data_IF_848042613187
#
_entry.id   IF_848042613187
#
_cell.length_a   1.000
_cell.length_b   1.000
_cell.length_c   1.000
_cell.angle_alpha   90.00
_cell.angle_beta   90.00
_cell.angle_gamma   90.00
#
_symmetry.space_group_name_H-M   'P 1'
#
loop_
_entity.id
_entity.type
_entity.pdbx_description
1 polymer ?
#
# COMPACT_ATOMS: atom_id res chain seq x y z
N UNK A 1 -58.33 -1.26 15.85
CA UNK A 1 -58.98 -0.75 14.43
C UNK A 1 -57.16 -0.35 13.79
N UNK A 2 -55.75 -1.28 13.04
CA UNK A 2 -54.72 -0.64 13.15
C UNK A 2 -54.86 0.07 11.38
N UNK A 3 -54.64 1.21 11.59
CA UNK A 3 -54.87 1.99 10.78
C UNK A 3 -53.44 2.02 9.56
N UNK A 4 -52.72 1.06 9.39
CA UNK A 4 -51.50 1.36 9.19
C UNK A 4 -51.33 -0.24 8.56
N UNK A 5 -50.71 -0.60 7.27
CA UNK A 5 -50.38 -1.87 7.28
C UNK A 5 -48.17 -2.20 7.48
N UNK A 6 -47.89 -2.75 8.23
CA UNK A 6 -46.82 -2.93 8.61
C UNK A 6 -46.34 -4.06 7.80
N UNK A 7 -44.84 -3.40 7.37
CA UNK A 7 -43.89 -4.18 6.17
C UNK A 7 -42.77 -4.37 7.03
N UNK A 8 -41.98 -5.88 6.55
CA UNK A 8 -40.70 -6.26 6.62
C UNK A 8 -39.96 -5.50 5.53
N UNK A 9 -38.41 -5.30 6.31
CA UNK A 9 -37.67 -4.74 5.25
C UNK A 9 -36.33 -4.83 5.58
N UNK A 10 -35.44 -5.11 4.96
CA UNK A 10 -34.01 -5.39 4.75
C UNK A 10 -33.47 -4.38 5.09
N UNK A 11 -32.47 -3.44 6.08
CA UNK A 11 -31.86 -2.39 5.69
C UNK A 11 -30.38 -2.29 4.81
N UNK A 12 -30.14 -1.01 4.76
CA UNK A 12 -29.15 -1.28 3.04
C UNK A 12 -28.34 0.31 3.61
N UNK A 13 -27.32 0.02 3.69
CA UNK A 13 -26.04 1.03 3.46
C UNK A 13 -25.83 1.53 1.83
N UNK A 14 -25.75 2.37 1.84
CA UNK A 14 -25.19 2.95 0.11
C UNK A 14 -24.22 4.01 0.66
N UNK A 15 -23.11 3.69 0.39
CA UNK A 15 -22.27 4.20 0.10
C UNK A 15 -21.13 4.87 -0.85
N UNK A 16 -21.46 6.29 -0.96
CA UNK A 16 -20.43 6.95 -2.78
C UNK A 16 -19.02 7.70 -2.16
N UNK A 17 -17.82 7.25 -2.07
CA UNK A 17 -16.79 7.84 -2.27
C UNK A 17 -15.89 8.62 -3.31
N UNK A 18 -16.28 9.54 -3.29
CA UNK A 18 -16.10 10.85 -4.24
C UNK A 18 -14.88 11.37 -3.95
N UNK A 19 -13.41 10.86 -4.52
CA UNK A 19 -12.18 11.87 -3.69
C UNK A 19 -12.25 12.30 -2.20
N UNK A 20 -12.67 13.23 -1.90
CA UNK A 20 -12.16 13.60 -0.32
C UNK A 20 -13.61 13.37 0.11
N UNK A 21 -14.98 12.91 -0.17
CA UNK A 21 -16.38 13.38 0.29
C UNK A 21 -16.69 11.85 0.37
N UNK A 22 -17.37 11.38 1.27
CA UNK A 22 -17.87 10.15 1.41
C UNK A 22 -19.00 10.51 1.78
N UNK A 23 -20.42 9.92 0.56
CA UNK A 23 -22.03 9.89 1.46
C UNK A 23 -22.49 8.53 1.70
N UNK A 24 -23.05 8.33 2.57
CA UNK A 24 -23.76 7.46 2.94
C UNK A 24 -25.46 7.77 2.96
N UNK A 25 -26.47 6.88 2.65
CA UNK A 25 -27.55 6.95 3.02
C UNK A 25 -27.92 5.57 3.39
N UNK A 26 -28.75 5.45 4.10
CA UNK A 26 -29.78 4.56 5.15
C UNK A 26 -30.97 3.89 4.36
N UNK A 27 -31.06 3.06 4.15
CA UNK A 27 -32.47 2.99 2.45
C UNK A 27 -32.73 1.29 3.74
N UNK A 28 -34.10 1.13 3.18
CA UNK A 28 -34.44 -0.12 3.69
C UNK A 28 -35.42 -0.70 2.26
N UNK A 29 -35.09 -1.95 1.99
CA UNK A 29 -35.97 -2.86 0.95
C UNK A 29 -37.29 -3.34 1.46
N UNK A 30 -38.39 -3.30 1.09
CA UNK A 30 -39.94 -3.67 1.88
C UNK A 30 -39.80 -5.14 1.17
N UNK A 31 -40.67 -6.05 1.60
CA UNK A 31 -41.04 -7.10 1.16
C UNK A 31 -41.56 -7.01 -0.45
N UNK A 32 -42.46 -5.82 -0.26
CA UNK A 32 -43.29 -5.26 -1.37
C UNK A 32 -42.38 -5.07 -2.64
N UNK A 33 -41.14 -4.80 -3.04
CA UNK A 33 -40.33 -3.69 -3.24
C UNK A 33 -40.65 -2.83 -3.40
N UNK A 34 -40.89 -1.93 -2.41
CA UNK A 34 -40.71 -0.07 -2.04
C UNK A 34 -39.58 -0.26 -1.59
N UNK A 35 -39.10 1.08 -1.77
CA UNK A 35 -37.68 1.43 -1.10
C UNK A 35 -38.26 2.34 -0.14
N UNK A 36 -37.37 2.87 0.79
CA UNK A 36 -37.70 3.27 1.79
C UNK A 36 -36.27 4.12 2.39
N UNK A 37 -36.15 5.41 2.65
CA UNK A 37 -34.77 6.00 3.44
C UNK A 37 -35.16 6.47 4.53
N UNK A 38 -34.25 6.55 5.28
CA UNK A 38 -34.13 7.06 6.46
C UNK A 38 -33.55 8.49 6.71
N UNK A 39 -34.83 9.53 7.05
CA UNK A 39 -33.83 10.85 6.90
C UNK A 39 -33.23 11.71 8.19
N UNK A 40 -33.31 10.32 8.92
CA UNK A 40 -32.78 10.98 10.05
C UNK A 40 -33.42 10.89 11.35
N UNK A 41 -34.91 10.72 11.52
CA UNK A 41 -36.00 10.86 12.33
C UNK A 41 -37.45 9.70 11.63
N UNK A 42 -37.29 9.88 10.77
CA UNK A 42 -38.49 8.77 10.09
C UNK A 42 -37.90 8.38 8.89
N UNK A 43 -38.66 7.41 8.65
CA UNK A 43 -38.54 6.63 7.40
C UNK A 43 -39.19 7.01 6.14
N UNK A 44 -38.61 7.18 5.02
CA UNK A 44 -39.38 7.60 3.41
C UNK A 44 -39.80 7.23 2.80
N UNK A 45 -40.80 7.10 1.76
CA UNK A 45 -40.62 6.24 0.61
C UNK A 45 -40.25 7.14 -0.26
N UNK A 46 -39.26 6.38 -1.13
CA UNK A 46 -38.41 6.97 -2.19
C UNK A 46 -39.06 6.51 -3.68
N UNK A 47 -39.47 5.11 -3.62
CA UNK A 47 -39.56 4.54 -4.64
C UNK A 47 -40.85 3.18 -4.09
N UNK A 48 -42.12 3.55 -5.05
CA UNK A 48 -43.48 2.60 -4.62
C UNK A 48 -43.23 0.87 -5.72
N UNK A 49 -43.12 0.76 -4.21
CA UNK A 49 -43.31 -1.18 -5.28
C UNK A 49 -44.43 -1.02 -6.46
N UNK A 50 -44.93 -2.34 -6.36
CA UNK A 50 -45.29 -2.93 -8.05
C UNK A 50 -47.37 -2.65 -7.76
N UNK A 51 -47.57 -1.94 -6.66
CA UNK A 51 -48.86 -1.42 -6.15
C UNK A 51 -48.89 -0.07 -5.75
N UNK A 52 -49.81 0.80 -6.09
CA UNK A 52 -49.99 1.56 -5.22
C UNK A 52 -50.84 1.30 -3.84
N UNK A 53 -50.09 1.56 -2.68
CA UNK A 53 -50.67 1.15 -0.99
C UNK A 53 -52.15 1.96 -1.27
N UNK A 54 -53.08 1.06 -0.51
CA UNK A 54 -54.54 1.57 0.11
C UNK A 54 -54.38 2.14 0.93
N UNK A 55 -53.29 1.94 1.81
CA UNK A 55 -53.63 2.37 3.28
C UNK A 55 -51.85 3.16 3.75
N UNK A 56 -51.76 3.75 4.62
CA UNK A 56 -50.06 4.16 4.82
C UNK A 56 -49.76 3.14 5.51
N UNK A 57 -48.16 2.75 5.14
CA UNK A 57 -47.31 1.87 5.10
C UNK A 57 -46.37 2.22 6.41
N UNK A 58 -46.18 1.16 7.15
CA UNK A 58 -45.06 1.73 8.20
C UNK A 58 -44.45 0.00 8.22
N UNK A 59 -43.09 0.54 8.42
CA UNK A 59 -41.82 -0.54 8.44
C UNK A 59 -41.93 -0.70 9.95
N UNK A 60 -41.98 -2.26 9.77
CA UNK A 60 -41.68 -3.24 11.16
C UNK A 60 -40.68 -4.09 11.49
N UNK A 61 -39.54 -3.82 11.71
CA UNK A 61 -38.50 -5.27 11.44
C UNK A 61 -37.83 -4.86 12.67
N UNK A 62 -37.48 -5.89 13.07
CA UNK A 62 -35.91 -6.04 14.07
C UNK A 62 -34.59 -5.19 13.60
N UNK A 63 -34.42 -5.35 12.16
CA UNK A 63 -33.12 -5.25 11.80
C UNK A 63 -32.94 -3.59 11.31
N UNK A 64 -34.12 -2.84 11.85
CA UNK A 64 -33.91 -1.33 11.39
C UNK A 64 -33.18 -0.53 12.59
N UNK A 65 -33.34 -1.02 13.81
CA UNK A 65 -33.23 -0.56 14.88
C UNK A 65 -31.38 -0.25 15.31
N UNK A 66 -30.97 -1.69 14.98
CA UNK A 66 -29.34 -1.94 14.96
C UNK A 66 -28.63 -1.32 13.89
N UNK A 67 -29.67 -0.84 12.84
CA UNK A 67 -28.97 0.10 11.87
C UNK A 67 -28.77 1.07 12.22
N UNK A 68 -30.23 2.19 12.52
CA UNK A 68 -30.23 3.43 12.85
C UNK A 68 -29.15 3.51 14.12
N UNK A 69 -29.05 2.77 14.58
CA UNK A 69 -28.03 2.92 16.05
C UNK A 69 -26.62 2.94 15.44
N UNK A 70 -26.48 2.08 14.74
CA UNK A 70 -24.50 1.83 14.12
C UNK A 70 -24.71 3.32 13.07
N UNK A 71 -25.50 3.61 12.68
CA UNK A 71 -25.37 4.98 11.72
C UNK A 71 -25.28 5.94 12.33
N UNK A 72 -25.90 6.27 13.43
CA UNK A 72 -25.86 7.12 14.88
C UNK A 72 -24.32 7.31 15.73
N UNK A 73 -23.74 5.72 15.68
CA UNK A 73 -22.21 5.58 16.55
C UNK A 73 -21.25 6.51 15.05
N UNK A 74 -21.29 6.51 13.60
CA UNK A 74 -20.61 7.20 13.13
C UNK A 74 -20.67 8.57 13.14
N UNK A 75 -21.53 9.46 13.73
CA UNK A 75 -21.90 11.00 13.79
C UNK A 75 -21.40 11.94 12.69
N UNK A 76 -21.49 11.56 11.93
CA UNK A 76 -21.75 12.14 10.61
C UNK A 76 -22.01 13.25 10.16
N UNK A 77 -21.64 14.63 9.71
CA UNK A 77 -22.32 15.70 9.26
C UNK A 77 -23.63 15.61 8.00
N UNK A 78 -24.66 16.36 8.42
CA UNK A 78 -26.01 15.77 8.00
C UNK A 78 -26.45 17.09 7.30
N UNK A 79 -25.87 17.12 6.35
CA UNK A 79 -26.38 18.84 5.54
C UNK A 79 -27.79 18.74 5.57
N UNK A 80 -28.54 17.52 4.84
CA UNK A 80 -29.47 17.63 4.34
C UNK A 80 -30.55 16.01 5.00
N UNK A 81 -31.40 15.76 5.41
CA UNK A 81 -32.50 14.87 5.35
C UNK A 81 -31.88 13.56 5.12
N UNK A 82 -31.51 12.27 5.46
CA UNK A 82 -30.87 11.45 5.01
C UNK A 82 -29.69 11.01 3.90
N UNK A 83 -28.97 11.96 4.34
CA UNK A 83 -27.83 12.10 3.25
C UNK A 83 -26.59 12.46 4.74
N UNK A 84 -25.79 11.81 5.13
CA UNK A 84 -24.69 11.55 5.60
C UNK A 84 -23.30 12.08 5.08
N UNK A 85 -22.44 13.04 5.72
CA UNK A 85 -21.50 13.59 4.59
C UNK A 85 -20.04 13.05 5.58
N UNK A 86 -19.18 12.33 5.04
CA UNK A 86 -17.51 12.66 5.97
C UNK A 86 -16.76 12.96 4.97
N UNK A 87 -15.68 13.69 5.35
CA UNK A 87 -14.15 14.37 4.75
C UNK A 87 -13.47 13.03 4.83
N UNK A 88 -13.25 11.98 3.45
CA UNK A 88 -12.47 11.51 3.69
C UNK A 88 -11.52 11.68 3.29
N UNK A 89 -10.44 11.58 4.90
CA UNK A 89 -8.83 11.40 4.57
C UNK A 89 -8.57 10.73 5.48
N UNK A 90 -7.31 10.47 5.43
CA UNK A 90 -6.07 9.15 6.54
C UNK A 90 -7.77 8.72 7.71
N UNK A 91 -7.16 9.33 8.71
CA UNK A 91 -7.75 9.43 9.75
C UNK A 91 -9.46 9.40 9.76
N UNK A 92 -10.13 10.04 8.74
CA UNK A 92 -11.20 9.44 8.76
C UNK A 92 -11.79 8.01 8.27
N UNK A 93 -11.19 7.48 7.13
CA UNK A 93 -10.67 5.95 7.08
C UNK A 93 -10.36 5.40 8.15
N UNK A 94 -9.30 5.81 8.52
CA UNK A 94 -9.17 4.78 9.72
C UNK A 94 -10.03 4.47 10.76
N UNK A 95 -10.56 5.97 11.41
CA UNK A 95 -11.64 5.53 12.25
C UNK A 95 -12.87 5.03 11.96
N UNK A 96 -13.79 5.11 10.93
CA UNK A 96 -14.79 4.13 9.96
C UNK A 96 -13.77 2.43 9.82
N UNK A 97 -12.61 2.63 9.42
CA UNK A 97 -12.08 1.15 9.75
C UNK A 97 -12.27 0.31 10.87
N UNK A 98 -11.80 1.04 11.87
CA UNK A 98 -11.72 0.85 12.92
C UNK A 98 -13.63 -0.03 13.75
N UNK A 99 -14.44 1.16 13.39
CA UNK A 99 -16.49 0.39 13.61
C UNK A 99 -16.40 -0.47 12.33
N UNK A 100 -15.76 -0.71 11.40
CA UNK A 100 -16.36 -1.35 10.13
C UNK A 100 -16.87 -2.59 10.95
N UNK A 101 -16.21 -3.83 11.73
CA UNK A 101 -16.34 -4.68 11.95
C UNK A 101 -17.81 -5.13 12.68
N UNK A 102 -17.97 -3.65 13.59
CA UNK A 102 -19.36 -3.94 14.14
C UNK A 102 -20.23 -3.47 13.69
N UNK A 103 -20.11 -3.53 12.40
CA UNK A 103 -21.53 -3.10 11.00
C UNK A 103 -22.58 -4.44 11.17
N UNK A 104 -23.78 -3.97 11.34
CA UNK A 104 -24.71 -4.86 11.59
C UNK A 104 -24.88 -6.06 10.37
N UNK A 105 -24.66 -7.28 10.77
CA UNK A 105 -24.45 -8.17 9.53
C UNK A 105 -25.71 -8.56 8.89
N UNK A 106 -27.19 -7.94 9.29
CA UNK A 106 -27.96 -8.47 8.81
C UNK A 106 -28.76 -7.31 7.50
N UNK A 107 -27.66 -6.40 7.83
CA UNK A 107 -27.53 -5.39 6.86
C UNK A 107 -27.28 -5.58 5.28
N UNK A 108 -27.58 -5.20 4.75
CA UNK A 108 -26.86 -4.79 3.01
C UNK A 108 -26.05 -3.81 2.97
N UNK A 109 -24.83 -4.30 2.48
CA UNK A 109 -23.61 -2.58 2.39
C UNK A 109 -23.52 -2.62 0.54
N UNK A 110 -23.35 -1.33 0.24
CA UNK A 110 -23.41 -0.89 -1.27
C UNK A 110 -22.83 -0.21 -1.02
N UNK A 111 -21.78 -0.08 -2.23
CA UNK A 111 -21.03 1.18 -2.69
C UNK A 111 -20.86 1.17 -4.20
N UNK A 112 -20.14 2.32 -4.64
CA UNK A 112 -19.36 2.54 -5.79
C UNK A 112 -17.77 2.10 -5.78
N UNK A 113 -17.35 1.48 -6.71
CA UNK A 113 -15.82 0.80 -6.97
C UNK A 113 -14.80 1.43 -6.27
N UNK A 114 -15.02 2.91 -5.62
CA UNK A 114 -13.94 3.21 -4.78
C UNK A 114 -13.68 2.65 -3.20
N UNK A 115 -15.34 3.09 -2.93
CA UNK A 115 -15.59 2.40 -1.28
C UNK A 115 -15.41 1.07 -1.54
N UNK A 116 -16.13 0.08 -2.30
CA UNK A 116 -15.51 -1.27 -2.46
C UNK A 116 -14.46 -2.02 -2.50
N UNK A 117 -13.69 -1.31 -3.29
CA UNK A 117 -11.96 -1.41 -3.10
C UNK A 117 -11.29 -1.54 -1.43
N UNK A 118 -11.96 -0.51 -0.88
CA UNK A 118 -11.35 -0.09 0.68
C UNK A 118 -11.99 -1.01 1.81
N UNK A 119 -13.33 -1.34 1.80
CA UNK A 119 -14.24 -1.40 2.78
C UNK A 119 -14.91 -2.71 2.56
N UNK A 120 -15.72 -3.23 1.17
CA UNK A 120 -16.05 -4.34 0.77
C UNK A 120 -15.45 -5.48 0.35
N UNK A 121 -14.75 -5.45 -0.53
CA UNK A 121 -13.46 -6.17 -1.00
C UNK A 121 -12.43 -5.29 -0.99
N UNK A 122 -11.40 -5.51 0.18
CA UNK A 122 -10.76 -4.78 0.80
C UNK A 122 -9.18 -5.62 -0.25
N UNK A 123 -8.79 -4.44 -1.38
CA UNK A 123 -8.13 -4.87 -1.98
C UNK A 123 -6.27 -4.07 -1.43
N UNK A 124 -5.89 -4.82 -0.75
CA UNK A 124 -4.49 -3.62 -0.06
C UNK A 124 -3.41 -4.20 -1.11
N UNK A 125 -3.09 -2.83 -1.58
CA UNK A 125 -1.56 -2.81 -2.37
C UNK A 125 -0.16 -3.44 -1.33
N UNK A 126 0.67 -4.24 -1.81
CA UNK A 126 1.68 -4.19 -1.33
C UNK A 126 2.77 -4.11 -2.40
N UNK A 127 3.95 -3.56 -1.60
CA UNK A 127 5.43 -3.66 -2.52
C UNK A 127 5.57 -5.31 -2.94
N UNK A 128 6.26 -5.17 -3.98
CA UNK A 128 7.30 -6.26 -4.35
C UNK A 128 8.33 -6.01 -4.81
N UNK A 129 9.67 -5.94 -3.88
CA UNK A 129 10.96 -6.07 -4.08
C UNK A 129 11.47 -7.12 -5.40
N UNK A 130 12.12 -6.17 -6.85
CA UNK A 130 11.94 -6.98 -7.41
C UNK A 130 13.54 -6.94 -8.07
N UNK A 131 14.60 -8.36 -7.85
CA UNK A 131 16.11 -8.03 -8.10
C UNK A 131 16.07 -8.79 -9.73
N UNK A 132 16.91 -7.91 -10.27
CA UNK A 132 17.61 -8.72 -11.47
C UNK A 132 19.19 -8.86 -11.71
N UNK A 133 19.36 -9.93 -11.88
CA UNK A 133 21.24 -10.05 -11.71
C UNK A 133 21.47 -9.42 -13.13
N UNK A 134 22.36 -8.50 -12.96
CA UNK A 134 23.18 -8.48 -14.59
C UNK A 134 24.39 -9.84 -14.39
N UNK A 135 24.89 -9.76 -15.48
CA UNK A 135 25.92 -11.17 -15.94
C UNK A 135 27.52 -10.69 -14.72
N UNK A 136 27.24 -9.39 -14.00
CA UNK A 136 28.53 -8.62 -13.83
C UNK A 136 28.18 -8.38 -11.73
N UNK A 137 29.01 -8.90 -10.92
CA UNK A 137 29.03 -8.45 -9.56
C UNK A 137 28.26 -7.52 -9.03
N UNK A 138 26.71 -7.15 -9.74
CA UNK A 138 25.93 -5.98 -9.30
C UNK A 138 24.93 -5.97 -9.71
N UNK A 139 23.96 -5.96 -8.50
CA UNK A 139 22.24 -6.42 -8.53
C UNK A 139 21.49 -5.15 -9.11
N UNK A 140 20.21 -4.97 -9.71
CA UNK A 140 19.44 -4.19 -9.63
C UNK A 140 18.42 -4.22 -9.18
N UNK A 141 17.91 -3.69 -8.00
CA UNK A 141 17.12 -4.00 -6.84
C UNK A 141 15.55 -2.42 -7.32
N UNK A 142 14.59 -3.34 -7.13
CA UNK A 142 13.46 -1.75 -8.01
C UNK A 142 11.98 -2.31 -7.27
N UNK A 143 10.88 -1.72 -6.56
CA UNK A 143 9.83 -1.90 -5.81
C UNK A 143 8.84 -1.74 -6.63
N UNK A 144 8.36 -3.03 -7.42
CA UNK A 144 7.01 -3.08 -8.04
C UNK A 144 5.80 -2.51 -6.86
N UNK A 145 4.96 -2.61 -7.39
CA UNK A 145 3.22 -2.37 -6.86
C UNK A 145 2.93 -3.54 -7.39
N UNK A 146 2.45 -4.64 -6.25
CA UNK A 146 0.86 -5.76 -7.35
C UNK A 146 -0.37 -5.18 -6.92
N UNK A 147 -1.16 -4.98 -7.91
CA UNK A 147 -2.59 -5.44 -8.30
C UNK A 147 -2.95 -5.40 -8.84
N UNK A 148 -4.26 -6.09 -8.57
CA UNK A 148 -5.37 -6.71 -9.70
C UNK A 148 -6.03 -5.92 -10.26
N UNK A 149 -5.46 -5.39 -11.62
CA UNK A 149 -6.52 -4.21 -12.54
C UNK A 149 -6.11 -2.46 -12.45
N UNK A 150 -5.28 -2.61 -11.88
CA UNK A 150 -5.10 -1.06 -11.44
C UNK A 150 -3.47 -0.47 -12.07
N UNK A 151 -3.65 -0.06 -12.91
CA UNK A 151 -2.76 0.67 -13.82
C UNK A 151 -1.98 2.07 -13.05
N UNK A 152 -0.89 1.85 -12.14
CA UNK A 152 -0.61 3.41 -11.79
C UNK A 152 0.23 3.37 -12.62
N UNK A 153 0.29 4.88 -12.36
CA UNK A 153 1.33 6.49 -13.49
C UNK A 153 2.22 6.68 -12.41
N UNK A 154 3.52 6.80 -12.47
CA UNK A 154 4.64 7.48 -12.14
C UNK A 154 4.08 8.24 -10.75
N UNK A 155 3.78 8.52 -10.58
CA UNK A 155 3.29 9.88 -9.51
C UNK A 155 2.73 9.19 -9.07
N UNK A 156 1.71 8.01 -8.56
CA UNK A 156 0.81 7.08 -7.87
C UNK A 156 1.62 6.54 -7.34
N UNK A 157 2.98 6.20 -7.85
CA UNK A 157 4.24 5.17 -7.50
C UNK A 157 4.77 5.53 -6.41
N UNK A 158 5.47 7.23 -6.70
CA UNK A 158 6.17 8.06 -6.12
C UNK A 158 5.23 8.45 -4.85
N UNK A 159 3.45 8.71 -4.55
CA UNK A 159 3.13 8.89 -3.12
C UNK A 159 3.20 7.36 -2.59
N UNK A 160 2.94 6.39 -3.32
CA UNK A 160 2.89 5.29 -2.66
C UNK A 160 4.49 4.98 -2.20
N UNK A 161 5.41 5.07 -2.78
CA UNK A 161 7.22 4.80 -2.03
C UNK A 161 6.90 5.66 -0.81
N UNK A 162 6.50 6.83 -0.92
CA UNK A 162 6.25 7.87 0.46
C UNK A 162 5.56 7.35 1.55
N UNK A 163 4.82 6.60 1.33
CA UNK A 163 3.22 6.45 2.12
C UNK A 163 3.22 5.49 3.44
N UNK A 164 3.32 5.84 4.49
CA UNK A 164 3.40 5.05 5.69
C UNK A 164 1.95 5.03 6.27
N UNK A 165 0.92 5.53 6.07
CA UNK A 165 0.11 5.64 6.52
C UNK A 165 -0.69 4.39 6.03
N UNK A 166 -1.82 3.43 6.34
CA UNK A 166 -2.74 2.32 5.68
C UNK A 166 -3.39 3.01 4.25
N UNK A 167 -4.34 4.17 4.52
CA UNK A 167 -4.81 4.78 3.83
C UNK A 167 -4.23 6.19 2.83
N UNK A 168 -3.92 5.52 1.62
CA UNK A 168 -2.87 6.79 0.85
C UNK A 168 -4.04 7.18 -0.35
N UNK A 169 -3.84 8.16 -0.54
CA UNK A 169 -4.75 8.95 -2.09
C UNK A 169 -3.70 9.49 -2.81
N UNK A 170 -4.06 8.42 -4.03
CA UNK A 170 -3.52 8.61 -5.22
C UNK A 170 -4.10 9.38 -6.06
N UNK A 171 -3.34 10.39 -6.96
CA UNK A 171 -3.80 11.30 -7.66
C UNK A 171 -5.04 10.69 -8.86
N UNK A 172 -4.49 10.02 -9.57
CA UNK A 172 -5.74 9.45 -10.32
C UNK A 172 -6.61 8.39 -10.12
N UNK A 173 -6.57 7.58 -9.10
CA UNK A 173 -6.98 6.33 -8.48
C UNK A 173 -7.63 6.53 -6.88
N UNK A 174 -7.29 8.07 -6.55
CA UNK A 174 -8.33 8.40 -5.01
C UNK A 174 -7.54 7.21 -3.95
N UNK A 175 -8.17 6.99 -2.50
CA UNK A 175 -8.12 6.06 -1.73
C UNK A 175 -7.49 4.74 -1.71
N UNK A 176 -6.80 4.14 -1.68
CA UNK A 176 -6.02 2.54 -1.64
C UNK A 176 -5.92 2.67 -0.44
N UNK A 177 -5.84 1.04 -0.16
CA UNK A 177 -5.24 0.42 1.49
C UNK A 177 -3.84 0.31 0.95
N UNK A 178 -3.18 0.39 1.83
CA UNK A 178 -1.72 -0.49 2.17
C UNK A 178 -2.04 -1.91 2.76
N UNK A 179 -0.94 -2.49 2.48
CA UNK A 179 -0.36 -3.56 3.64
C UNK A 179 0.40 -2.65 4.89
N UNK A 180 0.35 -2.12 5.16
CA UNK A 180 1.43 -1.61 6.41
C UNK A 180 2.66 -2.64 6.76
N UNK A 181 2.22 -3.73 7.10
CA UNK A 181 2.87 -4.58 7.56
C UNK A 181 4.63 -5.20 6.21
N UNK A 182 3.37 -5.52 4.68
CA UNK A 182 4.30 -5.44 3.90
C UNK A 182 5.15 -4.54 3.38
N UNK A 183 4.69 -3.41 3.30
CA UNK A 183 5.28 -2.11 2.84
C UNK A 183 6.59 -1.58 3.94
N UNK A 184 6.03 -1.92 5.36
CA UNK A 184 7.19 -1.80 6.26
C UNK A 184 8.44 -2.50 6.15
N UNK A 185 8.20 -3.79 5.90
CA UNK A 185 9.50 -4.72 5.92
C UNK A 185 10.22 -4.69 4.49
N UNK A 186 9.37 -4.24 3.14
CA UNK A 186 10.15 -3.43 2.06
C UNK A 186 11.18 -2.88 2.35
N UNK A 187 10.62 -1.40 3.06
CA UNK A 187 11.04 -0.50 3.44
C UNK A 187 12.71 -0.95 4.37
N UNK A 188 12.48 -1.62 5.31
CA UNK A 188 13.37 -1.80 5.58
C UNK A 188 14.74 -2.73 5.32
N UNK A 189 14.12 -3.17 3.94
CA UNK A 189 14.87 -4.68 3.18
C UNK A 189 16.11 -3.72 2.40
N UNK A 190 14.76 -2.37 2.21
CA UNK A 190 15.68 -1.37 1.19
C UNK A 190 16.56 -0.47 1.83
N UNK A 191 16.86 -0.10 2.87
CA UNK A 191 17.55 0.37 3.93
C UNK A 191 18.58 -0.90 4.41
N UNK A 192 18.75 -1.78 4.51
CA UNK A 192 19.27 -2.61 4.78
C UNK A 192 20.27 -2.94 3.39
N UNK A 193 20.37 -2.04 2.41
CA UNK A 193 20.71 -2.48 0.82
C UNK A 193 21.32 -0.88 0.65
N UNK A 194 20.93 -0.28 1.70
CA UNK A 194 21.13 1.22 1.31
C UNK A 194 20.51 1.93 0.35
N UNK A 195 19.42 1.54 0.00
CA UNK A 195 18.75 2.56 -1.12
C UNK A 195 17.71 3.20 0.08
N UNK A 196 17.14 4.22 -0.50
CA UNK A 196 16.30 5.21 0.04
C UNK A 196 14.86 5.01 -0.51
N UNK A 197 14.07 4.45 0.04
CA UNK A 197 12.74 4.26 -0.29
C UNK A 197 12.61 3.08 -0.80
N UNK A 198 10.76 3.23 -1.43
CA UNK A 198 10.28 2.22 -2.56
C UNK A 198 10.52 2.99 -3.88
N UNK A 199 11.30 3.18 -4.49
CA UNK A 199 11.26 3.84 -5.88
C UNK A 199 11.16 2.78 -6.55
N UNK A 200 10.51 3.05 -7.82
CA UNK A 200 9.62 2.27 -8.80
C UNK A 200 11.02 2.28 -9.70
N UNK A 201 12.03 3.13 -9.93
CA UNK A 201 13.42 2.93 -10.95
C UNK A 201 14.49 1.75 -10.54
N UNK A 202 14.96 1.25 -11.16
CA UNK A 202 16.08 0.28 -10.70
C UNK A 202 17.36 0.70 -10.27
N UNK A 203 17.75 1.03 -9.43
CA UNK A 203 18.83 0.58 -8.23
C UNK A 203 19.91 -0.43 -8.36
N UNK A 204 20.79 0.29 -8.33
CA UNK A 204 22.13 -0.57 -8.23
C UNK A 204 22.80 -1.08 -7.21
N UNK A 205 22.51 -2.01 -6.51
CA UNK A 205 23.57 -1.92 -5.31
C UNK A 205 24.79 -3.47 -5.77
N UNK A 206 26.04 -3.27 -4.80
CA UNK A 206 26.94 -3.71 -4.81
C UNK A 206 26.92 -5.32 -4.12
N UNK A 207 27.42 -6.21 -4.43
CA UNK A 207 27.07 -7.95 -3.90
C UNK A 207 27.29 -7.52 -2.43
N UNK A 208 28.49 -6.80 -2.01
CA UNK A 208 28.68 -6.64 -0.73
C UNK A 208 27.49 -6.26 -0.08
N UNK A 209 26.73 -5.13 -0.16
CA UNK A 209 26.76 -5.12 0.75
C UNK A 209 25.06 -5.87 0.66
N UNK A 210 24.87 -6.76 -0.90
CA UNK A 210 23.33 -7.56 -0.37
C UNK A 210 23.60 -8.62 0.29
N UNK A 211 25.14 -8.84 1.00
CA UNK A 211 25.63 -10.07 1.61
C UNK A 211 25.21 -9.56 3.06
N UNK A 212 25.32 -8.58 3.26
CA UNK A 212 24.93 -8.07 4.21
C UNK A 212 23.75 -8.06 4.90
N UNK A 213 22.59 -8.72 4.10
CA UNK A 213 20.70 -9.24 4.30
C UNK A 213 21.11 -10.33 5.31
N UNK A 214 20.25 -9.86 6.04
CA UNK A 214 19.91 -11.00 7.08
C UNK A 214 18.64 -12.25 6.26
N UNK A 215 18.43 -13.27 6.22
CA UNK A 215 17.41 -14.26 6.00
C UNK A 215 16.22 -13.43 5.71
N UNK A 216 15.83 -12.89 6.83
CA UNK A 216 14.32 -11.96 6.68
C UNK A 216 14.17 -11.27 5.92
N UNK A 217 15.43 -10.28 5.83
CA UNK A 217 15.38 -8.80 4.30
C UNK A 217 15.33 -9.99 2.80
N UNK A 218 15.98 -11.15 2.91
CA UNK A 218 15.59 -11.86 1.69
C UNK A 218 14.48 -12.66 1.53
N UNK A 219 13.59 -12.71 2.84
CA UNK A 219 12.66 -13.28 2.04
C UNK A 219 11.85 -12.38 1.57
N UNK A 220 12.13 -11.10 1.48
CA UNK A 220 10.93 -10.25 0.77
C UNK A 220 10.66 -9.90 -0.88
N UNK A 221 11.93 -10.93 -1.13
CA UNK A 221 12.39 -10.71 -2.67
C UNK A 221 11.19 -11.66 -3.12
N UNK A 222 10.66 -12.44 -2.48
CA UNK A 222 9.74 -14.14 -2.58
C UNK A 222 10.37 -15.05 -3.44
N UNK A 223 10.22 -16.50 -3.76
CA UNK A 223 10.63 -17.47 -4.29
C UNK A 223 10.66 -17.89 -5.19
N UNK A 224 11.27 -16.39 -6.11
CA UNK A 224 11.60 -16.72 -7.44
C UNK A 224 12.96 -17.00 -8.18
N UNK A 225 12.83 -17.43 -9.10
CA UNK A 225 14.38 -17.66 -9.54
C UNK A 225 15.18 -17.06 -9.71
N UNK A 226 14.71 -15.69 -9.80
CA UNK A 226 16.15 -14.46 -9.44
C UNK A 226 16.71 -14.86 -8.27
N UNK A 227 15.76 -14.47 -6.96
CA UNK A 227 15.77 -14.86 -5.71
C UNK A 227 16.38 -15.76 -5.35
N UNK A 228 16.36 -16.58 -5.80
CA UNK A 228 16.72 -17.91 -5.47
C UNK A 228 18.90 -17.92 -6.22
N UNK A 229 18.91 -17.07 -7.09
CA UNK A 229 19.84 -16.89 -7.46
C UNK A 229 20.89 -16.09 -7.00
N UNK A 230 19.84 -14.96 -6.35
CA UNK A 230 20.85 -13.62 -5.56
C UNK A 230 20.79 -14.15 -4.51
N UNK A 231 20.70 -15.18 -3.42
CA UNK A 231 20.90 -15.94 -2.61
C UNK A 231 22.08 -17.16 -2.52
N UNK A 232 22.22 -17.94 -3.37
CA UNK A 232 23.30 -18.39 -4.12
C UNK A 232 24.54 -17.96 -4.59
N UNK A 233 24.32 -16.58 -4.86
CA UNK A 233 25.18 -15.52 -5.19
C UNK A 233 25.80 -15.06 -3.58
N UNK A 234 24.99 -14.62 -2.89
CA UNK A 234 25.07 -13.88 -1.69
C UNK A 234 26.34 -14.86 -1.15
N UNK A 235 25.82 -16.53 -0.83
CA UNK A 235 26.23 -17.05 -0.63
C UNK A 235 27.60 -17.56 -0.92
N UNK A 236 27.76 -17.27 -2.10
CA UNK A 236 29.46 -17.87 -2.80
C UNK A 236 30.06 -17.04 -2.98
N UNK A 237 29.75 -15.83 -2.37
CA UNK A 237 30.66 -14.43 -2.65
C UNK A 237 31.76 -14.43 -1.83
N UNK A 238 32.95 -14.84 -2.45
CA UNK A 238 34.30 -14.63 -1.40
C UNK A 238 35.09 -13.89 -1.85
N UNK A 239 34.71 -12.40 -2.10
CA UNK A 239 35.15 -11.37 -1.73
C UNK A 239 35.50 -10.17 -3.13
N UNK A 240 36.10 -9.21 -2.85
CA UNK A 240 36.19 -8.38 -4.02
C UNK A 240 37.91 -9.41 -4.45
N UNK A 241 37.53 -9.46 -5.90
CA UNK A 241 38.76 -9.57 -7.08
C UNK A 241 39.77 -8.67 -6.89
N UNK A 242 41.04 -9.65 -6.55
CA UNK A 242 42.41 -8.48 -6.49
C UNK A 242 42.86 -8.35 -7.98
N UNK A 243 43.20 -7.10 -7.90
CA UNK A 243 43.47 -6.70 -9.11
C UNK A 243 45.02 -6.54 -9.06
N UNK A 244 46.12 -6.68 -10.10
CA UNK A 244 47.36 -6.88 -10.62
C UNK A 244 47.24 -4.89 -10.55
N UNK A 245 49.03 -4.58 -10.02
CA UNK A 245 48.61 -3.24 -10.06
C UNK A 245 49.25 -3.22 -11.22
N UNK A 246 49.07 -2.09 -12.16
CA UNK A 246 49.91 -2.09 -13.79
C UNK A 246 51.53 -0.95 -13.17
N UNK A 247 52.26 -2.48 -14.63
CA UNK A 247 53.80 -2.22 -14.57
C UNK A 247 54.42 -1.06 -14.67
N UNK A 248 53.75 0.12 -15.11
CA UNK A 248 54.54 1.49 -15.20
C UNK A 248 54.42 2.63 -13.54
N UNK A 249 53.86 1.41 -11.98
CA UNK A 249 53.71 2.45 -11.09
C UNK A 249 55.26 2.00 -10.30
N UNK A 250 55.76 3.28 -10.68
CA UNK A 250 57.04 2.83 -9.13
C UNK A 250 56.78 3.20 -7.96
N UNK A 251 56.37 2.30 -6.91
CA UNK A 251 55.75 2.64 -5.76
C UNK A 251 55.27 1.49 -5.16
N UNK A 252 55.50 1.08 -4.20
CA UNK A 252 55.89 0.22 -3.06
C UNK A 252 54.13 0.32 -2.23
N UNK A 253 53.07 -0.58 -2.51
CA UNK A 253 51.87 -0.37 -2.13
C UNK A 253 52.09 -0.57 -0.65
N UNK A 254 51.50 -0.35 0.70
CA UNK A 254 51.09 -0.85 2.04
C UNK A 254 50.06 -1.99 1.51
N UNK A 255 49.89 -3.32 2.60
CA UNK A 255 48.80 -4.22 2.29
C UNK A 255 47.43 -3.01 1.90
N UNK A 256 47.29 -2.63 3.25
CA UNK A 256 45.56 -1.43 3.11
C UNK A 256 45.79 -1.21 1.95
N UNK A 257 46.37 -0.75 1.16
CA UNK A 257 46.69 0.29 -0.39
C UNK A 257 46.57 -0.62 -1.12
N UNK A 258 46.74 -1.82 -1.25
CA UNK A 258 46.02 -2.95 -2.48
C UNK A 258 44.57 -3.16 -1.96
N UNK A 259 44.16 -3.23 -0.74
CA UNK A 259 42.76 -3.29 -0.96
C UNK A 259 41.83 -2.33 -1.21
N UNK A 260 42.33 -1.18 -0.60
CA UNK A 260 41.67 0.22 -1.53
C UNK A 260 41.92 0.97 -3.03
N UNK A 261 42.93 -0.52 -3.35
CA UNK A 261 43.06 0.20 -5.05
C UNK A 261 41.64 -1.26 -5.43
N UNK A 262 42.23 -2.59 -5.26
CA UNK A 262 41.08 -3.58 -5.67
C UNK A 262 40.03 -2.93 -5.42
N UNK A 263 39.10 -2.19 -4.22
CA UNK A 263 37.91 -2.19 -4.48
C UNK A 263 37.75 -0.88 -5.31
N UNK A 264 38.12 0.15 -5.14
CA UNK A 264 38.32 1.46 -6.86
C UNK A 264 38.22 0.80 -8.03
N UNK A 265 39.04 -0.57 -8.09
CA UNK A 265 39.22 -1.11 -9.37
C UNK A 265 37.88 -2.14 -9.85
N UNK A 266 37.19 -2.30 -8.56
CA UNK A 266 36.09 -3.26 -8.83
C UNK A 266 34.46 -2.56 -8.19
N UNK A 267 34.95 -1.13 -7.85
CA UNK A 267 33.49 -0.14 -8.29
C UNK A 267 33.55 0.20 -9.46
N UNK A 268 35.19 1.00 -10.03
CA UNK A 268 35.06 1.30 -11.54
C UNK A 268 34.80 0.24 -12.44
N UNK A 269 34.89 -0.98 -12.42
CA UNK A 269 34.27 -1.83 -13.12
C UNK A 269 32.77 -2.37 -13.44
N UNK A 270 31.82 -1.82 -12.42
CA UNK A 270 30.56 -1.90 -11.82
C UNK A 270 29.90 -0.39 -12.54
N UNK A 271 30.79 0.57 -12.87
CA UNK A 271 30.05 2.11 -12.92
C UNK A 271 29.61 2.27 -11.27
N UNK A 272 29.93 2.39 -10.68
CA UNK A 272 29.25 2.49 -9.43
C UNK A 272 30.39 3.55 -8.74
N UNK A 273 30.00 4.63 -8.22
CA UNK A 273 30.72 5.71 -7.46
C UNK A 273 31.31 5.13 -6.03
N UNK A 274 32.79 5.35 -5.64
CA UNK A 274 33.02 4.97 -3.83
C UNK A 274 33.45 5.47 -3.02
N UNK A 275 33.07 6.00 -1.72
CA UNK A 275 34.04 7.06 -0.82
C UNK A 275 35.31 5.87 -0.12
N UNK A 276 36.28 5.96 -0.78
CA UNK A 276 37.59 5.78 0.44
C UNK A 276 37.51 6.41 1.72
N UNK A 277 36.78 5.90 2.55
CA UNK A 277 36.72 6.38 3.94
C UNK A 277 38.15 6.00 5.22
N UNK A 278 39.22 6.01 4.31
CA UNK A 278 40.69 5.60 5.21
C UNK A 278 40.76 6.88 6.10
N UNK A 279 41.40 6.50 6.93
CA UNK A 279 41.44 7.70 8.07
C UNK A 279 42.94 8.66 7.30
N UNK A 280 43.14 9.64 7.80
CA UNK A 280 43.91 11.08 7.36
C UNK A 280 45.44 10.85 7.16
N UNK A 281 45.94 10.69 6.12
CA UNK A 281 47.68 10.48 6.05
C UNK A 281 48.04 9.18 5.76
N UNK A 282 46.78 8.18 5.13
CA UNK A 282 47.44 7.17 4.58
C UNK A 282 47.74 6.50 3.25
N UNK A 283 47.93 7.95 2.51
CA UNK A 283 48.16 7.99 0.72
C UNK A 283 46.97 7.52 -0.28
N UNK A 284 45.65 8.24 0.12
CA UNK A 284 45.05 7.99 -0.76
C UNK A 284 44.92 8.60 -2.10
N UNK A 285 45.68 9.72 -2.20
CA UNK A 285 46.31 9.66 -3.70
C UNK A 285 47.04 9.04 -4.24
N UNK A 286 47.41 7.67 -3.90
CA UNK A 286 48.29 7.01 -4.61
C UNK A 286 47.77 6.40 -4.68
N UNK A 287 46.92 5.54 -4.34
CA UNK A 287 45.49 4.58 -4.50
C UNK A 287 44.82 5.08 -5.53
N UNK A 288 44.27 6.52 -5.81
CA UNK A 288 43.60 7.12 -6.75
C UNK A 288 44.51 6.89 -8.27
N UNK A 289 45.53 7.45 -8.38
CA UNK A 289 46.39 7.36 -9.57
C UNK A 289 47.06 5.98 -9.67
N UNK A 290 47.01 5.48 -9.15
CA UNK A 290 47.40 3.71 -9.81
C UNK A 290 45.85 2.81 -10.34
#
# INVERSE_FOLDING_TARGET
SNLCDSLEAKPRFVFELHGDRLELRLQAKAKDSSQWEWSGHEWKIITTGRRKPKRLQVLEDERLEPAINWLRQLDWFTPEPGLWIGDANENFLHVLASVWDDRPEDSEFLGNDAFQRLFLKPKRLKPKLVVKGSGIDWLSVSAEWEEEGLKLTKKDLESLAQATGRFVKLPNKGWVELDVNATQRAQETMADLGLDGLEPGAQKIAMEQAAHLGEESLSVFGDNKQAQKLRDRIESFEGIPSKGIPDNIQAELRPYQYEGFDFLCHLKSMGLGGILADDMGLGKTLQTLT
#
